data_IF_210853607993
#
_entry.id   IF_210853607993
#
_cell.length_a   1.000
_cell.length_b   1.000
_cell.length_c   1.000
_cell.angle_alpha   90.00
_cell.angle_beta   90.00
_cell.angle_gamma   90.00
#
_symmetry.space_group_name_H-M   'P 1'
#
loop_
_entity.id
_entity.type
_entity.pdbx_description
1 polymer ?
#
# COMPACT_ATOMS: atom_id res chain seq x y z
N UNK A 1 28.59 15.32 35.94
CA UNK A 1 27.64 14.42 35.51
C UNK A 1 27.74 14.08 34.15
N UNK A 2 28.86 13.03 33.56
CA UNK A 2 29.01 12.77 32.16
C UNK A 2 27.97 11.89 31.93
N UNK A 3 27.45 12.25 30.44
CA UNK A 3 26.46 11.85 29.93
C UNK A 3 27.10 10.32 29.54
N UNK A 4 25.93 8.93 29.87
CA UNK A 4 26.91 7.88 29.52
C UNK A 4 27.09 7.46 28.08
N UNK A 5 27.96 7.07 27.77
CA UNK A 5 28.53 6.66 26.17
C UNK A 5 27.05 5.91 25.40
N UNK A 6 26.85 6.45 24.61
CA UNK A 6 25.46 5.47 23.38
C UNK A 6 26.34 4.13 23.30
N UNK A 7 25.45 3.34 23.41
CA UNK A 7 25.51 2.07 23.47
C UNK A 7 26.12 2.00 21.88
N UNK A 8 27.41 0.70 21.57
CA UNK A 8 27.34 0.32 20.41
C UNK A 8 26.18 -0.08 19.31
N UNK A 9 26.69 -0.08 18.02
CA UNK A 9 25.68 -0.56 16.77
C UNK A 9 25.48 -2.42 17.12
N UNK A 10 25.97 -2.71 17.89
CA UNK A 10 26.22 -4.44 17.93
C UNK A 10 25.30 -4.65 19.41
N UNK A 11 25.67 -3.57 20.40
CA UNK A 11 24.90 -3.60 21.51
C UNK A 11 23.52 -3.35 21.19
N UNK A 12 23.01 -2.39 20.68
CA UNK A 12 21.64 -2.02 20.16
C UNK A 12 20.77 -3.32 19.60
N UNK A 13 21.22 -4.28 18.81
CA UNK A 13 20.89 -5.33 18.19
C UNK A 13 20.22 -6.23 19.14
N UNK A 14 21.35 -6.05 19.45
CA UNK A 14 21.64 -7.53 20.76
C UNK A 14 20.90 -7.37 21.68
N UNK A 15 20.51 -6.11 22.48
CA UNK A 15 19.39 -5.80 23.46
C UNK A 15 17.87 -5.79 22.88
N UNK A 16 17.63 -5.42 21.53
CA UNK A 16 16.24 -5.78 20.92
C UNK A 16 15.97 -7.26 20.84
N UNK A 17 17.25 -8.00 20.92
CA UNK A 17 16.60 -9.51 20.57
C UNK A 17 16.25 -10.21 21.75
N UNK A 18 17.07 -9.40 22.90
CA UNK A 18 16.61 -9.84 24.26
C UNK A 18 15.55 -9.92 24.52
N UNK A 19 15.31 -8.12 24.15
CA UNK A 19 13.94 -7.35 24.97
C UNK A 19 12.73 -8.06 24.43
N UNK A 20 12.68 -8.80 23.29
CA UNK A 20 11.73 -9.15 22.61
C UNK A 20 11.31 -10.82 22.61
N UNK A 21 12.84 -11.06 23.45
CA UNK A 21 12.37 -12.75 22.62
C UNK A 21 11.33 -13.79 23.15
N UNK A 22 11.07 -12.92 24.54
CA UNK A 22 9.74 -13.60 24.79
C UNK A 22 8.17 -13.65 24.17
N UNK A 23 8.10 -12.40 23.79
CA UNK A 23 7.26 -12.06 22.61
C UNK A 23 6.90 -13.33 21.54
N UNK A 24 8.27 -12.97 20.71
CA UNK A 24 9.15 -14.04 19.96
C UNK A 24 8.32 -15.96 20.13
N UNK A 25 8.52 -16.04 21.26
CA UNK A 25 8.43 -17.18 21.40
C UNK A 25 7.21 -17.62 21.68
N UNK A 26 6.46 -16.65 22.52
CA UNK A 26 4.71 -16.42 23.12
C UNK A 26 4.00 -16.99 21.06
N UNK A 27 4.36 -16.22 20.46
CA UNK A 27 3.70 -16.31 18.54
C UNK A 27 3.95 -17.40 18.09
N UNK A 28 5.43 -18.02 18.57
CA UNK A 28 5.95 -19.65 18.28
C UNK A 28 4.89 -20.71 18.52
N UNK A 29 4.31 -20.15 19.99
CA UNK A 29 3.39 -20.86 20.77
C UNK A 29 2.18 -21.08 20.03
N UNK A 30 1.50 -19.86 19.51
CA UNK A 30 0.28 -19.95 19.15
C UNK A 30 0.64 -20.20 17.64
N UNK A 31 1.35 -20.16 16.98
CA UNK A 31 1.49 -20.54 15.50
C UNK A 31 1.00 -22.38 15.67
N UNK A 32 1.69 -22.94 16.70
CA UNK A 32 1.86 -24.59 16.88
C UNK A 32 0.89 -24.88 16.92
N UNK A 33 -0.12 -24.37 17.62
CA UNK A 33 -1.23 -24.61 18.85
C UNK A 33 -2.56 -24.50 17.88
N UNK A 34 -3.24 -25.25 17.01
CA UNK A 34 -4.45 -25.21 16.22
C UNK A 34 -5.50 -24.29 16.86
N UNK A 35 -6.28 -23.33 16.87
CA UNK A 35 -7.38 -22.99 17.44
C UNK A 35 -7.96 -21.82 17.01
N UNK A 36 -9.14 -21.28 17.41
CA UNK A 36 -10.21 -20.17 16.86
C UNK A 36 -9.47 -19.15 16.90
N UNK A 37 -9.01 -18.17 16.43
CA UNK A 37 -8.63 -17.14 16.17
C UNK A 37 -9.85 -16.04 15.21
N UNK A 38 -9.65 -14.63 15.98
CA UNK A 38 -9.84 -13.97 15.74
C UNK A 38 -8.95 -12.45 14.92
N UNK A 39 -9.34 -12.73 13.76
CA UNK A 39 -8.35 -12.31 12.73
C UNK A 39 -8.94 -10.89 11.75
N UNK A 40 -8.46 -9.76 12.10
CA UNK A 40 -8.79 -8.76 11.66
C UNK A 40 -7.96 -7.72 10.57
N UNK A 41 -8.58 -6.86 10.08
CA UNK A 41 -7.96 -6.00 8.54
C UNK A 41 -7.33 -6.68 7.98
N UNK A 42 -6.23 -6.58 7.08
CA UNK A 42 -6.08 -7.28 5.90
C UNK A 42 -6.21 -8.75 6.11
N UNK A 43 -5.49 -9.06 7.21
CA UNK A 43 -5.08 -10.61 7.57
C UNK A 43 -6.28 -11.87 7.28
N UNK A 44 -7.65 -10.60 7.38
CA UNK A 44 -9.08 -11.84 7.48
C UNK A 44 -9.74 -12.10 6.12
N UNK A 45 -8.94 -10.91 4.93
CA UNK A 45 -9.29 -11.41 3.72
C UNK A 45 -8.33 -13.34 2.88
N UNK A 46 -8.24 -13.59 4.13
CA UNK A 46 -7.24 -14.75 3.23
C UNK A 46 -7.73 -16.33 4.11
N UNK A 47 -7.03 -17.20 3.96
CA UNK A 47 -7.25 -18.21 4.26
C UNK A 47 -6.55 -18.72 6.12
N UNK A 48 -7.01 -19.16 6.80
CA UNK A 48 -6.32 -19.42 8.14
C UNK A 48 -4.70 -20.31 7.44
N UNK A 49 -5.04 -21.61 6.42
CA UNK A 49 -3.57 -22.35 6.44
C UNK A 49 -2.32 -21.03 5.81
N UNK A 50 -2.73 -20.20 4.49
CA UNK A 50 -1.78 -19.22 4.17
C UNK A 50 -1.28 -18.25 5.23
N UNK A 51 -2.33 -18.10 5.78
CA UNK A 51 -1.91 -17.29 7.89
C UNK A 51 -1.05 -18.25 7.99
N UNK A 52 -1.50 -18.87 8.52
CA UNK A 52 -0.41 -19.75 9.16
C UNK A 52 1.48 -20.21 8.68
N UNK A 53 1.02 -20.18 7.85
CA UNK A 53 2.55 -20.62 6.67
C UNK A 53 3.14 -19.20 6.72
N UNK A 54 2.34 -17.52 6.87
CA UNK A 54 3.23 -16.57 6.36
C UNK A 54 4.07 -16.42 7.92
N UNK A 55 3.30 -16.67 9.02
CA UNK A 55 3.39 -16.34 10.32
C UNK A 55 4.38 -17.15 10.82
N UNK A 56 4.39 -18.70 10.50
CA UNK A 56 5.40 -19.69 10.82
C UNK A 56 7.14 -19.06 9.96
N UNK A 57 6.46 -18.78 8.92
CA UNK A 57 7.84 -18.58 8.17
C UNK A 57 8.63 -16.72 8.20
N UNK A 58 7.99 -16.10 9.20
CA UNK A 58 8.28 -14.83 9.28
C UNK A 58 8.99 -14.93 10.41
N UNK A 59 8.07 -15.98 12.02
CA UNK A 59 8.32 -16.33 13.48
C UNK A 59 9.39 -16.82 13.12
N UNK A 60 9.68 -17.62 12.10
CA UNK A 60 11.29 -18.82 12.36
C UNK A 60 12.78 -17.71 11.92
N UNK A 61 12.02 -16.75 10.82
CA UNK A 61 13.27 -16.33 10.18
C UNK A 61 13.20 -14.82 11.06
N UNK A 62 12.32 -14.67 11.75
CA UNK A 62 12.77 -12.67 12.40
C UNK A 62 14.16 -12.02 12.56
N UNK A 63 14.82 -13.21 13.11
CA UNK A 63 16.25 -12.71 13.12
C UNK A 63 17.13 -12.32 12.07
N UNK A 64 16.84 -13.17 11.02
CA UNK A 64 17.98 -12.96 9.99
C UNK A 64 17.12 -11.73 9.08
N UNK A 65 16.16 -11.63 8.88
CA UNK A 65 15.37 -10.18 8.52
C UNK A 65 15.66 -9.30 9.23
N UNK A 66 15.59 -9.33 10.62
CA UNK A 66 16.10 -8.23 11.68
C UNK A 66 17.44 -7.15 11.03
N UNK A 67 18.16 -8.78 11.31
CA UNK A 67 19.65 -8.27 10.75
C UNK A 67 19.99 -8.12 8.92
N UNK A 68 19.18 -8.71 8.18
CA UNK A 68 19.24 -7.99 6.97
C UNK A 68 18.67 -6.61 6.60
N UNK A 69 17.26 -6.22 7.05
CA UNK A 69 17.02 -5.18 7.23
C UNK A 69 17.75 -4.34 7.85
N UNK A 70 18.56 -4.11 8.75
CA UNK A 70 19.36 -3.63 9.45
C UNK A 70 21.01 -3.77 8.77
N UNK A 71 21.15 -4.66 7.89
CA UNK A 71 22.55 -4.74 7.44
C UNK A 71 23.02 -3.15 6.78
N UNK A 72 24.33 -2.47 7.67
CA UNK A 72 24.67 -1.56 7.19
C UNK A 72 25.69 -1.56 5.70
N UNK A 73 25.83 -2.66 5.75
CA UNK A 73 27.02 -3.23 4.34
C UNK A 73 26.27 -4.79 3.83
N UNK A 74 25.35 -4.67 3.12
CA UNK A 74 24.75 -5.61 2.36
C UNK A 74 25.87 -5.33 1.11
N UNK A 75 25.52 -7.16 0.67
CA UNK A 75 26.60 -7.74 -0.38
C UNK A 75 25.72 -7.99 -1.45
N UNK A 76 24.58 -7.70 -1.73
CA UNK A 76 23.51 -8.02 -2.74
C UNK A 76 22.20 -7.33 -2.47
N UNK A 77 21.22 -6.86 -3.71
CA UNK A 77 20.23 -6.40 -3.47
C UNK A 77 20.46 -5.01 -3.36
N UNK A 78 21.22 -3.97 -3.47
CA UNK A 78 21.74 -3.13 -3.20
C UNK A 78 20.59 -1.87 -3.42
N UNK A 79 19.67 -2.18 -4.53
CA UNK A 79 18.87 -1.35 -4.47
C UNK A 79 17.50 -1.35 -3.43
N UNK A 80 17.41 -2.08 -2.29
CA UNK A 80 16.86 -2.40 -1.38
C UNK A 80 17.23 -1.75 -0.25
N UNK A 81 16.65 -0.16 0.21
CA UNK A 81 17.05 0.40 1.44
C UNK A 81 17.14 0.00 2.65
N UNK A 82 18.05 -0.08 3.12
CA UNK A 82 18.38 -0.74 4.98
C UNK A 82 18.20 0.36 5.78
N UNK A 83 17.68 0.10 6.86
CA UNK A 83 17.46 1.18 7.89
C UNK A 83 18.92 0.83 8.81
N UNK A 84 19.27 2.00 9.59
CA UNK A 84 20.16 1.72 10.62
C UNK A 84 19.94 1.03 12.15
N UNK A 85 20.98 0.25 12.29
CA UNK A 85 20.73 -0.74 13.24
C UNK A 85 20.57 0.03 14.50
N UNK A 86 20.28 1.47 14.83
CA UNK A 86 20.20 2.12 15.95
C UNK A 86 18.52 2.27 15.63
N UNK A 87 17.58 1.24 14.87
CA UNK A 87 16.22 1.89 14.78
C UNK A 87 16.16 -0.05 14.67
N UNK A 88 16.70 -0.88 15.17
CA UNK A 88 16.62 -2.43 15.30
C UNK A 88 15.60 -2.48 15.74
N UNK A 89 15.40 -1.73 17.24
CA UNK A 89 13.97 -2.42 17.78
C UNK A 89 12.69 -1.77 17.44
N UNK A 90 12.34 -0.59 16.64
CA UNK A 90 11.21 -0.34 15.44
C UNK A 90 11.05 -1.38 14.75
N UNK A 91 11.88 -1.68 14.17
CA UNK A 91 12.16 -2.76 12.82
C UNK A 91 11.32 -3.99 13.13
N UNK A 92 11.84 -4.91 14.67
CA UNK A 92 11.64 -5.35 15.44
C UNK A 92 9.89 -5.77 16.22
N UNK A 93 9.85 -4.11 16.08
CA UNK A 93 8.13 -4.31 16.68
C UNK A 93 7.29 -4.51 15.45
N UNK A 94 7.95 -4.06 13.97
CA UNK A 94 6.70 -3.93 13.56
C UNK A 94 6.63 -5.46 12.58
N UNK A 95 8.23 -6.27 13.15
CA UNK A 95 8.03 -7.96 12.75
C UNK A 95 7.09 -8.64 13.51
N UNK A 96 7.24 -7.89 14.87
CA UNK A 96 6.44 -8.98 15.86
C UNK A 96 4.51 -8.43 15.69
N UNK A 97 4.20 -7.42 15.62
CA UNK A 97 2.88 -6.83 15.11
C UNK A 97 2.61 -7.76 13.78
N UNK A 98 3.20 -7.97 12.92
CA UNK A 98 2.74 -7.99 11.51
C UNK A 98 2.71 -10.18 11.82
N UNK A 99 3.06 -10.96 12.57
CA UNK A 99 3.48 -12.11 12.57
C UNK A 99 2.48 -11.77 13.83
N UNK A 100 2.12 -11.37 14.63
CA UNK A 100 0.63 -11.17 15.54
C UNK A 100 -0.42 -11.41 14.85
N UNK A 101 -0.53 -10.33 13.97
CA UNK A 101 -1.87 -10.05 12.65
C UNK A 101 -2.19 -11.73 11.90
N UNK A 102 -0.75 -11.83 11.85
CA UNK A 102 -0.80 -13.49 10.85
C UNK A 102 -1.67 -14.89 11.58
N UNK A 103 -1.17 -14.22 12.87
CA UNK A 103 -1.02 -15.31 13.66
C UNK A 103 -3.24 -15.41 14.17
N UNK A 104 -3.42 -14.25 13.96
CA UNK A 104 -4.54 -13.89 14.57
C UNK A 104 -5.04 -13.23 16.11
N UNK A 105 -5.59 -12.93 16.55
CA UNK A 105 -6.21 -13.05 18.11
C UNK A 105 -6.81 -13.81 18.93
N UNK A 106 -6.47 -14.80 20.35
CA UNK A 106 -7.10 -15.55 20.43
C UNK A 106 -7.63 -15.33 21.97
N UNK A 107 -9.05 -14.79 22.09
CA UNK A 107 -9.69 -13.78 22.52
C UNK A 107 -10.21 -14.92 24.32
N UNK A 108 -9.64 -16.34 23.93
CA UNK A 108 -9.66 -17.26 25.35
C UNK A 108 -8.25 -17.84 25.90
N UNK A 109 -7.04 -17.31 25.65
CA UNK A 109 -5.87 -17.55 26.16
C UNK A 109 -5.55 -16.06 27.06
N UNK A 110 -4.78 -16.12 28.04
CA UNK A 110 -3.92 -15.83 29.03
C UNK A 110 -3.23 -15.05 28.53
N UNK A 111 -2.11 -15.86 27.44
CA UNK A 111 -0.71 -15.32 26.97
C UNK A 111 -1.50 -14.39 25.92
N UNK A 112 -2.82 -15.07 24.83
CA UNK A 112 -2.39 -14.45 23.64
C UNK A 112 -2.80 -12.82 24.25
N UNK A 113 -3.96 -12.77 25.41
CA UNK A 113 -4.14 -11.24 26.34
C UNK A 113 -3.22 -10.44 26.46
N UNK A 114 -1.80 -11.35 27.02
CA UNK A 114 -0.81 -10.66 27.63
C UNK A 114 0.03 -9.95 26.09
N UNK A 115 -0.28 -10.80 25.35
CA UNK A 115 1.00 -10.43 24.04
C UNK A 115 -0.12 -9.28 23.04
N UNK A 116 -1.19 -9.08 23.06
CA UNK A 116 -2.34 -8.30 22.57
C UNK A 116 -1.72 -6.75 23.51
N UNK A 117 -1.95 -6.81 25.29
CA UNK A 117 -1.40 -5.37 25.92
C UNK A 117 -0.02 -5.28 25.90
N UNK A 118 1.10 -6.01 26.18
CA UNK A 118 2.16 -5.93 25.83
C UNK A 118 2.54 -5.00 24.07
N UNK A 119 2.40 -5.74 23.35
CA UNK A 119 2.33 -4.84 21.95
C UNK A 119 1.72 -3.62 22.23
N UNK A 120 0.65 -3.26 22.13
CA UNK A 120 -0.54 -2.12 22.04
C UNK A 120 0.29 -1.17 22.82
N UNK A 121 0.69 -1.51 24.64
CA UNK A 121 1.48 -0.44 25.12
C UNK A 121 2.94 -0.25 24.30
N UNK A 122 3.65 -0.71 23.78
CA UNK A 122 4.66 -1.02 23.41
C UNK A 122 4.62 0.12 22.22
N UNK A 123 3.75 -0.37 21.58
CA UNK A 123 2.97 0.69 20.10
C UNK A 123 2.66 1.96 20.52
N UNK A 124 1.66 2.08 21.60
CA UNK A 124 1.74 3.44 21.92
C UNK A 124 2.50 4.47 22.42
N UNK A 125 3.55 3.81 23.39
CA UNK A 125 4.38 4.47 23.71
C UNK A 125 5.75 5.01 22.78
N UNK A 126 5.90 4.21 21.97
CA UNK A 126 6.88 4.48 20.69
C UNK A 126 6.03 5.49 19.73
N UNK A 127 4.67 5.52 19.64
CA UNK A 127 3.71 6.57 18.51
C UNK A 127 4.61 7.91 18.70
N UNK A 128 5.47 7.98 17.72
CA UNK A 128 5.79 9.35 17.10
C UNK A 128 6.36 9.20 15.73
N UNK A 129 6.62 10.33 15.06
CA UNK A 129 6.06 10.22 12.98
C UNK A 129 7.33 8.90 12.84
N UNK A 130 8.59 9.25 13.76
CA UNK A 130 9.67 8.32 13.17
C UNK A 130 9.68 6.43 13.42
N UNK A 131 8.94 6.35 14.45
CA UNK A 131 8.30 4.69 14.24
C UNK A 131 7.60 4.59 13.07
N UNK A 132 6.49 5.44 12.57
CA UNK A 132 5.76 5.22 10.96
C UNK A 132 6.29 5.53 9.98
N UNK A 133 7.53 6.40 9.97
CA UNK A 133 8.75 6.25 8.41
C UNK A 133 9.75 5.03 8.92
N UNK A 134 9.97 4.55 9.82
CA UNK A 134 10.25 2.73 9.76
C UNK A 134 10.02 2.20 9.55
N UNK A 135 8.98 2.11 9.86
CA UNK A 135 7.82 0.75 9.55
C UNK A 135 7.20 0.79 7.90
N UNK A 136 7.18 2.19 7.83
CA UNK A 136 6.69 2.25 5.75
C UNK A 136 8.07 1.60 5.41
N UNK A 137 9.06 1.84 5.31
CA UNK A 137 10.96 1.34 5.14
C UNK A 137 10.96 0.14 5.10
N UNK A 138 10.77 -0.75 6.40
CA UNK A 138 10.92 -2.43 6.68
C UNK A 138 9.61 -2.11 6.09
N UNK A 139 8.35 -1.96 5.38
CA UNK A 139 7.36 -2.64 4.56
C UNK A 139 7.87 -2.50 3.43
N UNK A 140 8.55 -1.89 2.66
CA UNK A 140 8.56 -1.55 1.34
C UNK A 140 10.15 -2.62 1.44
N UNK A 141 11.01 -2.46 2.10
CA UNK A 141 12.09 -3.53 1.86
C UNK A 141 11.67 -4.93 1.90
N UNK A 142 10.63 -5.30 2.49
CA UNK A 142 10.37 -6.86 2.85
C UNK A 142 9.02 -6.98 1.52
N UNK A 143 8.50 -5.76 0.68
CA UNK A 143 7.61 -5.90 -0.22
C UNK A 143 8.35 -6.09 -1.59
N UNK A 144 9.66 -5.23 -1.53
CA UNK A 144 10.93 -5.75 -2.72
C UNK A 144 11.68 -6.90 -2.57
N UNK A 145 11.82 -7.48 -1.31
CA UNK A 145 12.38 -8.77 -1.06
C UNK A 145 11.10 -10.07 -0.87
N UNK A 146 10.39 -10.19 -1.13
CA UNK A 146 9.76 -11.37 -0.90
C UNK A 146 9.31 -11.94 -2.15
N UNK A 147 9.91 -12.94 -2.25
CA UNK A 147 9.84 -13.75 -3.64
C UNK A 147 8.48 -14.76 -3.67
N UNK A 148 7.44 -14.23 -3.98
CA UNK A 148 5.94 -15.14 -3.84
C UNK A 148 5.58 -15.74 -5.55
N UNK A 149 6.38 -15.72 -6.12
CA UNK A 149 6.68 -16.06 -7.88
C UNK A 149 7.57 -16.91 -8.21
N UNK A 150 7.57 -17.88 -8.85
CA UNK A 150 8.55 -18.84 -9.27
C UNK A 150 9.31 -18.06 -11.07
N UNK A 151 8.59 -17.21 -11.27
CA UNK A 151 8.65 -16.48 -12.60
C UNK A 151 9.71 -15.16 -11.86
N UNK A 152 9.52 -14.71 -10.80
CA UNK A 152 10.51 -13.49 -10.60
C UNK A 152 12.07 -13.85 -10.44
N UNK A 153 12.26 -15.24 -10.07
CA UNK A 153 14.17 -15.75 -9.79
C UNK A 153 13.80 -16.87 -10.42
N UNK A 154 13.99 -17.25 -11.78
CA UNK A 154 14.66 -18.79 -12.17
C UNK A 154 15.65 -19.41 -11.42
N UNK A 155 15.59 -20.65 -10.87
CA UNK A 155 15.88 -21.65 -10.20
C UNK A 155 16.15 -21.51 -8.56
N UNK A 156 15.65 -20.44 -8.39
CA UNK A 156 14.69 -20.23 -6.56
C UNK A 156 13.46 -20.93 -6.14
N UNK A 157 13.25 -21.75 -5.44
CA UNK A 157 11.99 -21.91 -4.34
C UNK A 157 11.46 -20.68 -4.16
N UNK A 158 10.45 -20.55 -4.40
CA UNK A 158 8.74 -19.40 -3.41
C UNK A 158 9.68 -19.11 -1.82
N UNK A 159 9.64 -18.85 -1.34
CA UNK A 159 9.82 -17.81 0.31
C UNK A 159 8.48 -18.85 0.73
N UNK A 160 6.91 -18.75 0.12
CA UNK A 160 5.99 -19.75 1.02
C UNK A 160 5.03 -19.36 -0.40
N UNK A 161 3.73 -20.21 -0.14
CA UNK A 161 2.88 -20.52 -1.06
C UNK A 161 2.51 -18.99 -1.50
N UNK A 162 1.69 -18.66 -2.50
CA UNK A 162 1.34 -17.25 -3.38
C UNK A 162 0.47 -16.77 -2.70
N UNK A 163 -0.50 -17.27 -2.13
CA UNK A 163 -1.68 -17.20 -1.17
C UNK A 163 -0.99 -16.65 0.86
N UNK A 164 0.14 -17.03 0.85
CA UNK A 164 0.99 -16.88 2.13
C UNK A 164 1.47 -15.61 2.14
N UNK A 165 2.24 -15.43 0.88
CA UNK A 165 2.60 -14.52 0.34
C UNK A 165 2.17 -13.30 0.08
N UNK A 166 1.30 -13.38 -0.35
CA UNK A 166 0.18 -11.93 -0.74
C UNK A 166 -0.37 -11.47 0.86
N UNK A 167 -0.94 -12.73 1.64
CA UNK A 167 -1.15 -12.22 2.91
C UNK A 167 -0.14 -11.64 4.11
N UNK A 168 0.77 -11.73 3.48
CA UNK A 168 1.78 -11.13 4.38
C UNK A 168 2.67 -10.20 3.86
N UNK A 169 2.57 -9.62 2.83
CA UNK A 169 2.55 -8.35 2.07
C UNK A 169 1.30 -7.71 2.73
N UNK A 170 -0.14 -7.89 2.44
CA UNK A 170 -1.04 -7.22 3.14
C UNK A 170 -0.72 -6.68 4.01
N UNK A 171 -0.71 -7.51 5.14
CA UNK A 171 -0.44 -7.29 6.56
C UNK A 171 0.96 -6.56 6.53
N UNK A 172 1.97 -6.28 5.69
CA UNK A 172 3.33 -5.28 6.12
C UNK A 172 2.69 -3.98 5.34
N UNK A 173 1.87 -4.03 4.46
CA UNK A 173 1.54 -2.94 3.99
C UNK A 173 0.28 -1.82 4.76
N UNK A 174 -0.18 -2.66 4.96
CA UNK A 174 -1.00 -2.20 6.41
C UNK A 174 -0.52 -1.22 7.46
N UNK A 175 0.92 -2.13 8.03
CA UNK A 175 1.63 -1.66 9.17
C UNK A 175 2.55 -0.58 8.79
N UNK A 176 2.61 -0.42 7.40
CA UNK A 176 3.72 0.61 6.82
C UNK A 176 3.18 2.20 6.63
N UNK A 177 1.71 1.47 6.78
CA UNK A 177 0.80 2.86 6.15
C UNK A 177 1.00 4.17 7.72
N UNK A 178 1.64 5.18 7.68
CA UNK A 178 1.30 6.05 8.41
C UNK A 178 0.48 6.86 8.02
N UNK A 179 0.15 7.14 7.11
CA UNK A 179 -1.16 8.17 6.55
C UNK A 179 -2.67 7.50 6.44
N UNK A 180 -3.72 7.79 7.88
CA UNK A 180 -4.43 7.89 8.20
C UNK A 180 -5.59 7.48 6.42
N UNK A 181 -5.53 8.13 5.54
CA UNK A 181 -6.34 7.86 4.82
C UNK A 181 -6.08 7.07 3.58
N UNK A 182 -5.07 6.80 3.35
CA UNK A 182 -4.23 5.80 2.55
C UNK A 182 -4.62 4.00 3.22
N UNK A 183 -4.64 3.92 4.57
CA UNK A 183 -5.46 3.00 5.97
C UNK A 183 -6.82 3.01 5.13
N UNK A 184 -7.82 4.02 5.56
CA UNK A 184 -9.16 4.19 5.19
C UNK A 184 -9.66 3.74 3.50
N UNK A 185 -8.81 4.16 2.94
CA UNK A 185 -8.82 3.85 1.42
C UNK A 185 -8.61 2.06 1.11
N UNK A 186 -7.72 1.76 1.86
CA UNK A 186 -7.07 0.30 1.55
C UNK A 186 -8.34 -0.60 2.54
N UNK A 187 -9.04 0.13 3.82
CA UNK A 187 -9.80 -1.04 4.56
C UNK A 187 -11.13 -0.80 3.36
N UNK A 188 -11.36 0.40 2.73
CA UNK A 188 -12.42 -0.15 1.78
C UNK A 188 -12.11 -1.46 0.62
N UNK A 189 -11.09 -1.08 0.16
CA UNK A 189 -11.18 -2.42 -0.88
C UNK A 189 -11.46 -4.01 -0.53
N UNK A 190 -10.88 -4.21 1.06
CA UNK A 190 -10.83 -5.56 1.50
C UNK A 190 -12.10 -5.58 2.18
N UNK A 191 -12.60 -4.70 2.22
CA UNK A 191 -14.30 -5.11 2.85
C UNK A 191 -15.16 -5.17 1.64
N UNK A 192 -14.76 -4.88 0.43
CA UNK A 192 -15.79 -4.69 -0.44
C UNK A 192 -15.42 -6.00 -1.51
N UNK A 193 -14.34 -7.30 -1.10
CA UNK A 193 -14.32 -7.90 -1.77
C UNK A 193 -15.64 -8.91 -1.96
N UNK A 194 -15.82 -8.43 -3.35
CA UNK A 194 -17.28 -9.36 -3.86
C UNK A 194 -18.64 -8.67 -3.49
N UNK A 195 -18.19 -7.51 -3.12
CA UNK A 195 -19.80 -6.34 -3.32
C UNK A 195 -18.92 -4.88 -4.00
N UNK A 196 -19.71 -4.33 -4.87
CA UNK A 196 -19.01 -3.26 -5.49
C UNK A 196 -19.54 -1.73 -5.11
N UNK A 197 -18.69 -0.87 -4.71
CA UNK A 197 -19.10 0.11 -4.40
C UNK A 197 -19.83 1.37 -5.46
N UNK A 198 -20.73 1.08 -5.67
CA UNK A 198 -21.77 2.09 -6.93
C UNK A 198 -22.19 2.84 -6.99
N UNK A 199 -21.86 4.39 -6.32
CA UNK A 199 -21.76 5.48 -6.48
C UNK A 199 -20.72 6.09 -6.90
N UNK A 200 -20.31 6.44 -8.16
CA UNK A 200 -19.52 7.60 -8.76
C UNK A 200 -20.41 8.91 -8.92
N UNK A 201 -19.53 9.94 -8.96
CA UNK A 201 -19.65 11.07 -9.65
C UNK A 201 -18.68 11.46 -10.52
N UNK A 202 -18.80 12.58 -11.52
CA UNK A 202 -17.78 12.90 -12.63
C UNK A 202 -17.55 12.14 -13.93
N UNK A 203 -16.37 11.74 -14.32
CA UNK A 203 -15.59 11.02 -15.09
C UNK A 203 -15.71 9.73 -14.81
N UNK A 204 -15.37 8.93 -13.91
CA UNK A 204 -15.59 7.58 -13.18
C UNK A 204 -17.16 7.10 -13.43
N UNK A 205 -18.34 8.45 -12.99
CA UNK A 205 -19.22 7.50 -13.79
C UNK A 205 -19.67 6.71 -14.89
N UNK A 206 -18.57 7.32 -15.88
CA UNK A 206 -18.94 6.73 -17.14
C UNK A 206 -18.02 5.43 -17.20
N UNK A 207 -17.06 4.71 -16.50
CA UNK A 207 -16.42 4.03 -16.28
C UNK A 207 -16.77 2.38 -15.60
N UNK A 208 -16.88 1.34 -16.53
CA UNK A 208 -17.18 0.46 -15.87
C UNK A 208 -16.62 0.16 -14.66
N UNK A 209 -17.46 -0.51 -13.19
CA UNK A 209 -17.31 -0.81 -12.09
C UNK A 209 -16.22 -1.57 -11.79
N UNK A 210 -15.64 -2.57 -12.73
CA UNK A 210 -14.67 -3.37 -12.53
C UNK A 210 -13.55 -2.81 -13.13
N UNK A 211 -13.63 -1.63 -13.81
CA UNK A 211 -12.22 -1.20 -14.75
C UNK A 211 -11.81 0.30 -13.42
N UNK A 212 -12.58 0.75 -12.84
CA UNK A 212 -12.56 1.68 -11.95
C UNK A 212 -11.94 0.56 -10.35
N UNK A 213 -12.22 -0.26 -10.44
CA UNK A 213 -11.87 -0.76 -8.96
C UNK A 213 -10.97 -1.55 -9.28
N UNK A 214 -10.32 -1.96 -10.65
CA UNK A 214 -8.88 -2.07 -11.14
C UNK A 214 -7.61 -1.27 -10.53
N UNK A 215 -8.49 0.35 -11.07
CA UNK A 215 -7.50 1.18 -11.36
C UNK A 215 -7.20 1.40 -9.54
N UNK A 216 -7.92 1.57 -9.25
CA UNK A 216 -8.16 2.18 -7.81
C UNK A 216 -7.71 1.19 -6.69
N UNK A 217 -7.34 -0.26 -7.11
CA UNK A 217 -7.09 -1.03 -6.01
C UNK A 217 -5.34 -1.02 -6.72
N UNK A 218 -5.15 -1.16 -7.96
CA UNK A 218 -3.66 -0.29 -7.95
C UNK A 218 -2.96 0.29 -7.34
N UNK A 219 -3.83 1.66 -7.33
CA UNK A 219 -3.12 2.76 -7.33
C UNK A 219 -2.90 2.47 -5.95
N UNK A 220 -3.53 2.45 -5.21
CA UNK A 220 -3.71 2.40 -3.59
C UNK A 220 -3.00 1.17 -3.37
N UNK A 221 -2.76 -0.16 -3.54
CA UNK A 221 -1.77 -1.13 -3.26
C UNK A 221 -0.35 -0.48 -4.06
N UNK A 222 -0.14 0.35 -5.03
CA UNK A 222 1.50 1.22 -5.33
C UNK A 222 1.22 2.60 -4.76
N UNK A 223 0.93 3.06 -4.49
CA UNK A 223 0.70 4.50 -4.31
C UNK A 223 2.21 5.14 -3.95
N UNK A 224 2.79 4.61 -2.76
CA UNK A 224 4.02 5.29 -2.31
C UNK A 224 5.27 4.55 -3.26
N UNK A 225 5.12 3.60 -4.01
CA UNK A 225 5.96 3.54 -5.63
C UNK A 225 6.14 4.47 -6.58
N UNK A 226 4.48 4.91 -6.78
CA UNK A 226 3.87 5.98 -7.40
C UNK A 226 4.36 7.22 -6.90
N UNK A 227 4.26 8.39 -5.66
CA UNK A 227 4.53 9.21 -5.19
C UNK A 227 5.99 9.33 -5.52
N UNK A 228 6.62 8.06 -4.84
CA UNK A 228 8.20 8.01 -5.08
C UNK A 228 8.92 8.27 -7.02
N UNK A 229 8.03 7.66 -7.83
CA UNK A 229 8.40 7.86 -8.71
C UNK A 229 8.32 9.18 -9.15
N UNK A 230 7.10 9.81 -9.22
CA UNK A 230 6.87 11.21 -9.77
C UNK A 230 7.86 12.10 -8.92
N UNK A 231 8.21 12.15 -7.73
CA UNK A 231 8.86 12.82 -6.84
C UNK A 231 10.63 12.93 -7.14
N UNK A 232 10.67 11.46 -7.69
CA UNK A 232 12.32 11.35 -8.06
C UNK A 232 13.42 12.41 -8.55
N UNK A 233 14.13 12.34 -7.80
CA UNK A 233 15.13 13.75 -8.16
C UNK A 233 16.12 13.27 -9.25
N UNK A 234 16.47 11.89 -9.23
CA UNK A 234 17.50 11.40 -9.99
C UNK A 234 16.34 10.39 -10.22
N UNK A 235 16.01 10.08 -11.90
CA UNK A 235 15.43 8.93 -12.57
C UNK A 235 16.66 8.15 -13.15
N UNK A 236 16.43 6.86 -13.14
CA UNK A 236 17.40 6.26 -13.39
C UNK A 236 16.90 5.68 -15.36
N UNK A 237 15.88 5.83 -15.33
CA UNK A 237 14.75 5.54 -16.46
C UNK A 237 14.04 6.48 -17.23
N UNK A 238 13.27 6.62 -18.17
CA UNK A 238 12.20 7.45 -18.84
C UNK A 238 12.14 9.04 -18.27
N UNK A 239 13.74 9.51 -18.14
CA UNK A 239 14.01 10.59 -17.96
C UNK A 239 13.65 11.67 -18.36
N UNK A 240 12.85 11.55 -19.99
CA UNK A 240 12.01 12.29 -20.75
C UNK A 240 10.67 13.04 -19.86
N UNK A 241 10.23 12.01 -18.81
CA UNK A 241 9.10 12.21 -18.29
C UNK A 241 9.50 13.24 -16.91
N UNK A 242 8.67 14.60 -16.82
CA UNK A 242 9.53 15.58 -15.89
C UNK A 242 8.71 15.42 -14.47
N UNK A 243 9.35 15.28 -13.53
CA UNK A 243 9.79 14.55 -11.94
C UNK A 243 9.14 16.36 -11.55
N UNK A 244 8.21 16.01 -10.28
CA UNK A 244 8.05 17.19 -9.43
C UNK A 244 8.90 17.51 -8.35
N UNK A 245 9.83 18.26 -7.95
CA UNK A 245 10.18 18.44 -6.87
C UNK A 245 9.75 17.57 -5.33
N UNK A 246 10.55 16.84 -4.74
CA UNK A 246 10.67 16.38 -3.27
C UNK A 246 9.34 17.03 -2.41
N UNK A 247 9.68 18.39 -2.41
CA UNK A 247 9.07 19.06 -1.53
C UNK A 247 7.86 19.29 -1.87
N UNK A 248 7.41 18.93 -3.10
CA UNK A 248 5.42 19.19 -3.29
C UNK A 248 4.93 17.94 -3.40
N UNK A 249 5.93 16.85 -2.96
CA UNK A 249 5.49 15.47 -2.32
C UNK A 249 3.92 15.31 -1.48
N UNK A 250 3.75 16.03 -1.01
CA UNK A 250 2.80 16.18 0.31
C UNK A 250 0.98 16.43 -0.82
N UNK A 251 1.39 17.75 -1.77
CA UNK A 251 0.07 17.85 -2.31
C UNK A 251 0.65 16.94 -3.52
N UNK A 252 1.17 16.24 -4.21
CA UNK A 252 1.13 14.64 -5.11
C UNK A 252 0.49 13.92 -4.07
N UNK A 253 0.62 13.28 -2.74
CA UNK A 253 -0.17 12.12 -2.25
C UNK A 253 -1.62 12.98 -1.88
N UNK A 254 -2.15 13.95 -2.03
CA UNK A 254 -2.99 14.53 -1.82
C UNK A 254 -4.04 14.44 -2.68
N UNK A 255 -3.25 14.30 -4.42
CA UNK A 255 -4.10 14.28 -5.82
C UNK A 255 -4.35 12.64 -5.99
N UNK A 256 -3.41 11.85 -5.18
CA UNK A 256 -3.17 10.03 -5.50
C UNK A 256 -4.09 9.84 -4.37
N UNK A 257 -4.70 10.47 -3.76
CA UNK A 257 -5.83 10.15 -2.69
C UNK A 257 -7.16 10.38 -3.29
N UNK A 258 -7.42 11.44 -3.43
CA UNK A 258 -8.43 12.03 -4.42
C UNK A 258 -8.75 11.48 -5.65
N UNK A 259 -7.92 11.19 -6.51
CA UNK A 259 -7.96 9.63 -7.97
C UNK A 259 -8.52 8.68 -7.04
N UNK A 260 -7.90 7.89 -6.23
CA UNK A 260 -8.30 6.77 -5.12
C UNK A 260 -9.55 6.49 -4.42
N UNK A 261 -9.91 7.76 -4.36
CA UNK A 261 -11.05 7.86 -3.20
C UNK A 261 -12.44 8.09 -4.94
N UNK A 262 -11.88 8.91 -5.75
CA UNK A 262 -13.24 8.82 -6.65
C UNK A 262 -13.02 7.35 -7.71
N UNK A 263 -12.43 6.84 -8.21
CA UNK A 263 -11.94 6.00 -8.91
C UNK A 263 -12.97 4.46 -7.69
N UNK A 264 -12.61 4.09 -6.49
CA UNK A 264 -13.53 4.02 -5.71
C UNK A 264 -14.73 3.87 -5.64
N UNK A 265 -15.23 4.97 -5.91
CA UNK A 265 -16.37 5.91 -5.49
C UNK A 265 -17.42 5.66 -4.16
N UNK A 266 -18.57 5.37 -3.73
CA UNK A 266 -18.57 5.60 -2.28
C UNK A 266 -20.16 4.84 -2.14
N UNK A 267 -20.83 4.44 -1.06
CA UNK A 267 -22.19 3.90 -0.35
C UNK A 267 -22.63 4.69 1.09
N UNK A 268 -23.93 5.01 0.24
CA UNK A 268 -24.61 5.61 1.56
C UNK A 268 -24.43 5.13 3.07
N UNK A 269 -23.91 3.79 2.96
CA UNK A 269 -24.45 2.77 4.63
C UNK A 269 -22.97 2.47 4.98
N UNK A 270 -21.64 2.85 3.98
CA UNK A 270 -20.25 2.87 4.59
C UNK A 270 -19.79 3.87 4.95
N UNK A 271 -20.34 5.28 4.82
CA UNK A 271 -19.65 6.53 4.65
C UNK A 271 -19.76 7.17 5.64
N UNK A 272 -20.19 6.72 6.93
CA UNK A 272 -20.05 7.92 8.02
C UNK A 272 -18.68 7.94 8.72
N UNK A 273 -17.23 7.15 8.97
CA UNK A 273 -16.36 7.41 9.46
C UNK A 273 -15.03 7.15 8.55
N UNK A 274 -14.73 6.37 8.08
CA UNK A 274 -13.85 6.50 7.06
C UNK A 274 -13.74 6.98 5.63
N UNK A 275 -14.45 7.81 5.20
CA UNK A 275 -14.77 8.70 4.33
C UNK A 275 -14.65 10.42 4.99
N UNK A 276 -15.14 10.16 6.40
CA UNK A 276 -14.78 11.82 6.93
C UNK A 276 -13.60 11.65 7.10
N UNK A 277 -12.57 10.69 7.82
CA UNK A 277 -11.14 11.20 7.63
C UNK A 277 -10.78 11.75 6.21
N UNK A 278 -11.44 11.07 5.40
CA UNK A 278 -10.70 11.23 3.57
C UNK A 278 -11.37 13.10 3.57
N UNK A 279 -12.55 13.34 3.64
CA UNK A 279 -13.06 14.68 3.45
C UNK A 279 -12.64 15.77 4.33
N UNK A 280 -12.64 15.78 5.56
CA UNK A 280 -12.19 16.28 6.43
C UNK A 280 -11.64 17.52 6.04
N UNK A 281 -10.77 17.53 4.90
CA UNK A 281 -9.80 18.80 4.45
C UNK A 281 -10.55 18.85 3.16
N UNK A 282 -10.95 19.80 2.65
CA UNK A 282 -11.04 20.51 1.67
C UNK A 282 -9.40 20.24 1.10
N UNK A 283 -9.66 19.21 0.33
CA UNK A 283 -8.26 18.77 -0.65
C UNK A 283 -7.49 20.04 -1.28
N UNK A 284 -6.24 20.58 -1.17
CA UNK A 284 -6.02 21.90 -1.48
C UNK A 284 -5.98 22.43 -3.06
N UNK A 285 -7.11 21.45 -3.84
CA UNK A 285 -6.96 22.27 -5.74
C UNK A 285 -7.28 23.87 -5.54
N UNK A 286 -7.98 24.20 -4.05
CA UNK A 286 -8.18 25.40 -4.18
C UNK A 286 -7.37 26.93 -3.96
N UNK A 287 -6.39 26.17 -3.94
CA UNK A 287 -5.08 27.21 -4.10
C UNK A 287 -4.36 27.13 -5.17
N UNK A 288 -3.21 28.00 -5.67
CA UNK A 288 -3.01 28.27 -7.32
C UNK A 288 -1.94 27.13 -7.43
N UNK A 289 -0.83 27.01 -6.36
CA UNK A 289 -0.04 26.06 -5.74
C UNK A 289 -0.73 24.51 -6.26
N UNK A 290 -1.55 24.10 -5.81
CA UNK A 290 -2.63 22.61 -5.41
C UNK A 290 -2.58 22.32 -7.09
N UNK A 291 -3.23 23.17 -7.38
CA UNK A 291 -3.91 23.67 -9.22
C UNK A 291 -2.47 22.66 -10.40
N UNK A 292 -1.58 23.71 -9.96
CA UNK A 292 -0.01 23.62 -11.02
C UNK A 292 0.65 22.13 -10.61
N UNK A 293 0.43 21.54 -9.08
CA UNK A 293 1.06 20.49 -8.57
C UNK A 293 0.26 19.20 -8.92
N UNK A 294 -1.26 19.40 -9.09
CA UNK A 294 -1.86 18.29 -9.40
C UNK A 294 -1.72 18.31 -10.59
N UNK A 295 -1.60 19.28 -12.00
CA UNK A 295 -1.33 19.19 -13.39
C UNK A 295 -0.37 18.64 -13.08
N UNK A 296 0.67 19.18 -13.24
CA UNK A 296 1.82 18.66 -13.19
C UNK A 296 2.19 17.00 -12.77
N UNK A 297 1.41 16.74 -11.70
CA UNK A 297 1.11 14.89 -11.31
C UNK A 297 0.43 14.45 -12.56
N UNK A 298 -0.98 14.65 -12.86
CA UNK A 298 -1.41 14.36 -13.89
C UNK A 298 -0.71 13.83 -15.27
N UNK A 299 -0.15 15.00 -15.65
CA UNK A 299 0.46 14.75 -17.03
C UNK A 299 1.69 13.76 -16.79
N UNK A 300 2.18 13.92 -15.63
CA UNK A 300 3.54 13.06 -15.81
C UNK A 300 2.65 11.06 -15.28
N UNK A 301 1.47 11.34 -14.87
CA UNK A 301 1.21 9.79 -14.78
C UNK A 301 0.26 9.28 -16.13
N UNK A 302 -0.18 10.35 -17.63
CA UNK A 302 -0.77 10.17 -18.48
C UNK A 302 0.53 9.82 -19.13
N UNK A 303 1.97 10.46 -19.21
CA UNK A 303 3.09 9.73 -20.15
C UNK A 303 3.92 8.39 -19.47
N UNK A 304 3.18 7.83 -18.16
CA UNK A 304 3.72 6.87 -17.43
C UNK A 304 2.99 5.60 -17.45
N UNK A 305 1.87 5.40 -17.13
CA UNK A 305 0.96 4.81 -17.23
C UNK A 305 0.81 3.94 -18.97
N UNK A 306 1.56 2.65 -18.80
CA UNK A 306 1.12 1.77 -19.94
C UNK A 306 0.17 1.06 -20.31
N UNK A 307 -0.96 0.69 -21.06
CA UNK A 307 -2.41 0.39 -20.97
C UNK A 307 -2.21 -0.55 -21.93
N UNK A 308 -1.20 -0.59 -23.09
CA UNK A 308 -1.16 -1.58 -24.20
C UNK A 308 0.34 -2.83 -24.35
N UNK A 309 0.70 -3.27 -24.81
CA UNK A 309 1.99 -4.39 -24.47
C UNK A 309 3.00 -3.85 -25.72
N UNK A 310 2.73 -2.85 -26.70
CA UNK A 310 3.62 -2.41 -27.68
C UNK A 310 4.15 -1.07 -27.43
N UNK A 311 3.56 -0.28 -26.05
CA UNK A 311 4.02 0.78 -25.63
C UNK A 311 5.30 0.54 -25.16
N UNK A 312 5.55 -0.76 -25.05
CA UNK A 312 7.01 -1.13 -24.25
C UNK A 312 6.59 -2.55 -24.54
N UNK A 313 7.54 -2.97 -25.35
CA UNK A 313 7.76 -4.57 -26.08
C UNK A 313 8.44 -5.20 -24.74
N UNK A 314 7.63 -6.45 -24.32
CA UNK A 314 8.15 -7.08 -23.26
C UNK A 314 8.06 -6.78 -21.92
N UNK A 315 7.18 -5.70 -21.81
CA UNK A 315 6.57 -5.27 -20.18
C UNK A 315 5.10 -5.77 -20.26
N UNK A 316 4.53 -6.12 -19.20
CA UNK A 316 3.32 -6.33 -19.01
C UNK A 316 2.51 -5.29 -18.77
N UNK A 317 1.10 -4.80 -19.63
CA UNK A 317 0.61 -3.93 -19.00
C UNK A 317 0.11 -3.33 -17.65
N UNK A 318 0.35 -2.10 -17.06
CA UNK A 318 0.08 -1.78 -15.71
C UNK A 318 -1.54 -2.31 -15.47
N UNK A 319 -2.35 -2.18 -16.04
CA UNK A 319 -3.67 -2.44 -15.77
C UNK A 319 -4.26 -2.98 -17.51
N UNK A 320 -5.92 -3.55 -17.11
CA UNK A 320 -6.40 -3.80 -18.52
C UNK A 320 -6.71 -2.24 -19.20
N UNK A 321 -6.78 -2.29 -20.40
CA UNK A 321 -6.75 -0.85 -20.81
C UNK A 321 -8.34 -0.16 -20.48
N UNK A 322 -9.55 -0.86 -19.69
CA UNK A 322 -10.42 0.11 -19.43
C UNK A 322 -10.01 0.67 -18.28
N UNK A 323 -9.20 0.13 -17.74
CA UNK A 323 -8.76 0.54 -16.18
C UNK A 323 -7.99 1.51 -16.25
N UNK A 324 -6.70 1.58 -17.42
CA UNK A 324 -6.10 2.63 -17.78
C UNK A 324 -6.56 3.79 -18.65
N UNK A 325 -8.07 3.72 -19.51
CA UNK A 325 -8.61 4.82 -19.63
C UNK A 325 -9.83 5.39 -18.39
N UNK A 326 -10.08 4.91 -17.51
CA UNK A 326 -10.61 5.39 -15.75
C UNK A 326 -9.73 5.89 -15.77
N UNK A 327 -8.73 5.53 -15.22
CA UNK A 327 -7.48 5.99 -14.57
C UNK A 327 -6.47 7.46 -14.96
N UNK A 328 -6.83 7.24 -16.13
CA UNK A 328 -5.97 8.63 -16.96
C UNK A 328 -7.52 9.39 -16.88
N UNK A 329 -8.18 9.49 -17.49
CA UNK A 329 -9.43 10.43 -17.81
C UNK A 329 -9.62 11.07 -15.82
N UNK A 330 -9.81 9.89 -15.10
CA UNK A 330 -10.31 11.05 -13.77
C UNK A 330 -8.66 11.57 -13.21
N UNK A 331 -7.47 10.78 -13.09
CA UNK A 331 -6.78 12.18 -12.92
C UNK A 331 -6.31 13.18 -14.10
N UNK A 332 -6.98 13.70 -15.08
CA UNK A 332 -7.48 14.96 -15.59
C UNK A 332 -8.13 15.37 -15.30
N UNK A 333 -9.43 14.58 -15.01
CA UNK A 333 -10.79 15.43 -14.07
C UNK A 333 -10.15 15.86 -12.89
N UNK A 334 -9.86 14.99 -11.79
CA UNK A 334 -9.31 15.96 -10.37
C UNK A 334 -8.33 16.69 -10.85
N UNK A 335 -7.17 17.28 -11.72
CA UNK A 335 -6.48 18.02 -11.87
C UNK A 335 -6.81 19.06 -12.36
N UNK A 336 -7.55 19.14 -13.52
CA UNK A 336 -8.47 20.12 -14.26
C UNK A 336 -9.71 20.70 -14.31
N UNK A 337 -10.54 19.60 -13.82
CA UNK A 337 -12.12 19.93 -12.93
C UNK A 337 -12.75 19.30 -14.44
N UNK A 338 -12.14 19.29 -15.58
CA UNK A 338 -13.09 18.27 -17.10
C UNK A 338 -11.59 17.65 -17.80
N UNK A 339 -12.35 16.44 -17.79
CA UNK A 339 -11.73 15.16 -18.65
C UNK A 339 -11.47 16.13 -20.04
N UNK A 340 -10.21 16.64 -20.39
CA UNK A 340 -9.95 17.31 -21.76
C UNK A 340 -9.36 16.53 -22.97
N UNK A 341 -9.00 15.70 -22.55
CA UNK A 341 -8.25 14.66 -23.49
C UNK A 341 -8.68 13.30 -23.47
N UNK A 342 -9.35 12.72 -24.36
CA UNK A 342 -9.73 11.15 -25.04
C UNK A 342 -7.75 10.52 -25.10
N UNK A 343 -7.10 9.77 -24.64
CA UNK A 343 -6.32 9.76 -24.62
C UNK A 343 -5.93 9.06 -25.77
N UNK A 344 -5.50 9.73 -27.19
CA UNK A 344 -5.06 9.38 -28.27
C UNK A 344 -4.28 8.15 -28.06
N UNK A 345 -4.75 6.77 -27.60
CA UNK A 345 -3.89 5.83 -27.80
C UNK A 345 -3.83 5.14 -28.81
N UNK A 346 -2.87 5.37 -29.93
CA UNK A 346 -2.84 5.11 -30.66
C UNK A 346 -3.05 3.39 -30.98
N UNK A 347 -3.85 3.17 -32.08
CA UNK A 347 -4.83 2.41 -32.56
C UNK A 347 -6.01 2.03 -32.20
N UNK A 348 -6.69 2.44 -31.33
CA UNK A 348 -8.74 2.04 -31.51
C UNK A 348 -9.22 2.71 -31.75
N UNK A 349 -10.41 2.60 -32.25
CA UNK A 349 -11.55 3.82 -32.63
C UNK A 349 -12.26 3.74 -31.41
N UNK A 350 -12.76 5.30 -31.08
CA UNK A 350 -13.56 5.41 -29.88
C UNK A 350 -15.12 4.88 -29.77
N UNK A 351 -15.16 5.02 -29.07
CA UNK A 351 -16.40 4.56 -29.09
C UNK A 351 -18.19 5.17 -29.40
N UNK A 352 -18.69 4.60 -30.28
CA UNK A 352 -19.17 5.29 -31.09
C UNK A 352 -20.46 6.25 -30.23
N UNK A 353 -20.30 7.45 -30.77
CA UNK A 353 -21.34 8.38 -29.60
C UNK A 353 -23.00 7.71 -29.89
N UNK A 354 -23.06 7.54 -28.19
CA UNK A 354 -24.55 7.16 -28.14
C UNK A 354 -25.55 8.52 -28.14
N UNK A 355 -26.69 7.82 -29.25
CA UNK A 355 -27.54 8.99 -29.66
C UNK A 355 -28.11 9.38 -28.59
N UNK A 356 -28.10 11.08 -28.83
CA UNK A 356 -28.97 11.76 -27.72
C UNK A 356 -30.48 10.98 -27.69
N UNK A 357 -30.81 10.56 -26.68
CA UNK A 357 -32.18 9.51 -25.92
C UNK A 357 -32.87 10.62 -26.74
N UNK A 358 -34.29 10.57 -27.65
CA UNK A 358 -35.31 11.09 -27.79
C UNK A 358 -36.13 11.39 -26.93
N UNK A 359 -36.74 13.02 -26.25
CA UNK A 359 -37.57 12.71 -25.27
C UNK A 359 -39.09 12.13 -25.61
N UNK A 360 -39.37 11.33 -24.51
CA UNK A 360 -40.65 10.95 -24.89
C UNK A 360 -41.73 11.84 -24.28
N UNK A 361 -42.11 12.15 -25.27
CA UNK A 361 -43.39 13.29 -25.33
C UNK A 361 -44.35 12.48 -25.08
N UNK A 362 -44.99 12.30 -23.63
CA UNK A 362 -46.51 12.23 -23.03
C UNK A 362 -47.11 12.70 -23.55
N UNK A 363 -48.38 12.63 -24.74
CA UNK A 363 -49.61 12.90 -24.59
C UNK A 363 -50.54 12.27 -25.86
N UNK A 364 -50.79 11.55 -25.89
CA UNK A 364 -52.59 11.58 -26.71
C UNK A 364 -53.48 10.35 -25.83
#
# INVERSE_FOLDING_TARGET
MGVPPSPSSEDALSSTMHEHAVKWRTLEQLVQQPGETLVEFSAAGFSADSRAEAAAKLISNHIALLKDITNPSPTSQLELVRLPRSQAKYVDMFLLEAARRLVGRRLNTLEASMLDRFLALDIEQAHNEQMGEVWALAANYLGGRLQDDTEQFKGRQPDMSKEAGRAFLAVCNELGEPNPKWRALRGLIDSTSGQHLTQTKGIAAQHPDEAREEAARKLILNHRRVLQDITNPKPETQTNLQRLPVTQRPLVDRFLIEMSRRLLGYREDVEAEALHHILEEKLARDDKEGREVWGAAATYLLGRVQSVPDQEPGRKPDMSLAAAIAFVQEAEEVAFGEAKFLPVLDGVPGPAPVAPSSPTHSDQ
#
